data_IF_436501262957
#
_entry.id   IF_436501262957
#
_cell.length_a   1.000
_cell.length_b   1.000
_cell.length_c   1.000
_cell.angle_alpha   90.00
_cell.angle_beta   90.00
_cell.angle_gamma   90.00
#
_symmetry.space_group_name_H-M   'P 1'
#
loop_
_entity.id
_entity.type
_entity.pdbx_description
1 polymer ?
#
# COMPACT_ATOMS: atom_id res chain seq x y z
N UNK A 1 4.88 -2.37 -11.21
CA UNK A 1 5.32 -3.03 -10.54
C UNK A 1 5.14 -4.55 -11.00
N UNK A 2 6.53 -5.22 -10.71
CA UNK A 2 6.39 -6.90 -11.63
C UNK A 2 5.15 -8.02 -10.83
N UNK A 3 4.45 -8.78 -11.84
CA UNK A 3 3.39 -9.69 -11.50
C UNK A 3 4.11 -10.48 -10.09
N UNK A 4 4.91 -10.76 -9.71
CA UNK A 4 5.67 -11.78 -8.42
C UNK A 4 5.48 -10.69 -7.16
N UNK A 5 5.36 -9.19 -7.46
CA UNK A 5 5.25 -8.38 -6.42
C UNK A 5 4.18 -8.02 -5.93
N UNK A 6 3.06 -7.81 -7.34
CA UNK A 6 1.90 -7.64 -6.80
C UNK A 6 0.70 -8.94 -6.44
N UNK A 7 1.83 -10.30 -6.65
CA UNK A 7 1.12 -11.15 -6.06
C UNK A 7 1.65 -11.66 -4.63
N UNK A 8 2.95 -10.90 -4.16
CA UNK A 8 3.10 -10.87 -2.72
C UNK A 8 2.24 -10.19 -1.94
N UNK A 9 2.27 -8.34 -2.52
CA UNK A 9 1.43 -8.09 -1.91
C UNK A 9 -0.13 -8.29 -1.69
N UNK A 10 -0.44 -8.42 -2.85
CA UNK A 10 -2.48 -9.05 -2.94
C UNK A 10 -2.35 -10.69 -1.68
N UNK A 11 -1.14 -11.68 -1.54
CA UNK A 11 -1.40 -12.24 -0.22
C UNK A 11 -1.45 -11.91 0.81
N UNK A 12 -0.89 -11.16 1.29
CA UNK A 12 -1.26 -10.39 2.59
C UNK A 12 -2.85 -9.92 3.10
N UNK A 13 -3.70 -9.62 2.05
CA UNK A 13 -4.88 -9.73 2.68
C UNK A 13 -5.65 -10.94 2.31
N UNK A 14 -6.38 -11.07 3.73
CA UNK A 14 -7.19 -12.23 3.48
C UNK A 14 -8.44 -11.92 2.57
N UNK A 15 -8.79 -13.05 2.49
CA UNK A 15 -10.39 -13.19 1.22
C UNK A 15 -9.75 -12.91 -0.24
N UNK A 16 -10.64 -13.72 -0.85
CA UNK A 16 -10.17 -13.56 -2.23
C UNK A 16 -10.67 -12.65 -2.83
N UNK A 17 -11.58 -11.39 -2.20
CA UNK A 17 -12.18 -10.46 -3.14
C UNK A 17 -11.09 -9.37 -2.52
N UNK A 18 -10.57 -9.09 -1.74
CA UNK A 18 -9.53 -8.07 -0.85
C UNK A 18 -8.48 -8.46 -2.07
N UNK A 19 -8.15 -9.74 -2.14
CA UNK A 19 -6.55 -10.08 -2.22
C UNK A 19 -7.00 -9.44 -4.35
N UNK A 20 -8.00 -10.23 -4.66
CA UNK A 20 -8.09 -9.59 -6.48
C UNK A 20 -8.10 -8.27 -6.36
N UNK A 21 -8.48 -7.11 -5.60
CA UNK A 21 -9.03 -5.68 -5.33
C UNK A 21 -7.72 -5.34 -5.36
N UNK A 22 -6.46 -5.89 -4.44
CA UNK A 22 -5.12 -5.55 -4.70
C UNK A 22 -4.43 -5.63 -5.93
N UNK A 23 -4.58 -6.81 -5.88
CA UNK A 23 -3.65 -7.23 -7.66
C UNK A 23 -4.11 -6.54 -8.67
N UNK A 24 -5.48 -6.03 -8.92
CA UNK A 24 -6.04 -4.86 -9.94
C UNK A 24 -5.70 -3.81 -9.52
N UNK A 25 -5.40 -3.06 -8.78
CA UNK A 25 -5.13 -1.80 -8.59
C UNK A 25 -3.66 -1.53 -8.51
N UNK A 26 -3.24 -2.23 -8.06
CA UNK A 26 -1.60 -2.25 -8.58
C UNK A 26 -0.88 -2.27 -9.89
N UNK A 27 -2.38 -3.40 -10.44
CA UNK A 27 -1.94 -3.17 -11.92
C UNK A 27 -2.19 -2.40 -12.73
N UNK A 28 -3.63 -1.71 -12.69
CA UNK A 28 -4.46 -1.11 -13.60
C UNK A 28 -4.14 0.39 -13.07
N UNK A 29 -3.59 1.22 -12.13
CA UNK A 29 -3.91 2.24 -11.15
C UNK A 29 -2.94 3.47 -11.62
N UNK A 30 -2.73 3.95 -12.85
CA UNK A 30 -2.00 4.90 -12.74
C UNK A 30 -1.48 5.53 -11.53
N UNK A 31 -2.12 6.09 -10.92
CA UNK A 31 -1.84 6.96 -9.58
C UNK A 31 -0.18 6.88 -9.02
N UNK A 32 -0.29 5.44 -8.95
CA UNK A 32 1.02 5.07 -7.81
C UNK A 32 2.06 5.02 -8.54
N UNK A 33 1.72 5.03 -9.62
CA UNK A 33 3.56 5.36 -10.75
C UNK A 33 3.96 7.00 -10.50
N UNK A 34 2.48 8.04 -11.03
CA UNK A 34 2.75 8.98 -10.56
C UNK A 34 2.96 9.56 -9.54
N UNK A 35 2.47 8.70 -8.00
CA UNK A 35 2.83 9.17 -6.70
C UNK A 35 4.20 9.05 -6.27
N UNK A 36 5.25 7.91 -6.99
CA UNK A 36 6.28 7.49 -6.95
C UNK A 36 7.12 7.92 -7.21
N UNK A 37 6.88 8.72 -9.02
CA UNK A 37 7.66 9.57 -9.40
C UNK A 37 8.14 11.01 -8.94
N UNK A 38 6.68 11.60 -8.50
CA UNK A 38 6.52 12.55 -8.02
C UNK A 38 7.39 13.07 -5.87
N UNK A 39 7.37 11.24 -5.62
CA UNK A 39 7.83 11.83 -4.24
C UNK A 39 9.29 11.10 -4.37
N UNK A 40 9.94 10.90 -5.29
CA UNK A 40 11.03 10.53 -5.51
C UNK A 40 12.20 11.40 -4.88
N UNK A 41 13.06 11.15 -4.22
CA UNK A 41 14.29 12.48 -3.56
C UNK A 41 13.35 12.96 -2.63
N UNK A 42 12.31 13.42 -1.89
CA UNK A 42 11.37 13.64 -1.10
C UNK A 42 11.44 12.78 0.39
N UNK A 43 11.94 13.70 1.16
CA UNK A 43 12.12 12.88 2.92
C UNK A 43 11.05 13.47 3.27
N UNK A 44 9.48 14.21 2.66
CA UNK A 44 8.48 14.71 3.81
C UNK A 44 7.85 13.46 4.05
N UNK A 45 7.42 13.69 5.19
CA UNK A 45 6.34 12.32 5.57
C UNK A 45 5.03 12.75 5.17
N UNK A 46 4.29 11.52 4.68
CA UNK A 46 3.35 11.53 3.47
C UNK A 46 2.18 11.36 4.52
N UNK A 47 0.83 11.62 4.36
CA UNK A 47 -0.32 11.92 4.63
C UNK A 47 -1.33 11.11 3.48
N UNK A 48 -2.04 9.87 3.86
CA UNK A 48 -2.23 9.38 2.73
C UNK A 48 -4.01 9.17 3.24
N UNK A 49 -5.06 10.17 2.30
CA UNK A 49 -6.24 10.62 3.16
C UNK A 49 -7.17 9.61 2.14
N UNK A 50 -8.39 8.98 2.47
CA UNK A 50 -8.79 7.68 2.04
C UNK A 50 -7.76 6.24 1.43
N UNK A 51 -7.30 6.25 2.64
CA UNK A 51 -5.68 5.39 2.55
C UNK A 51 -6.19 3.48 2.43
N UNK A 52 -8.06 3.73 2.37
CA UNK A 52 -8.24 2.22 2.35
C UNK A 52 -6.97 1.09 3.08
N UNK A 53 -6.93 0.06 2.13
CA UNK A 53 -6.46 -1.26 2.53
C UNK A 53 -5.02 -1.07 2.33
N UNK A 54 -4.28 0.43 2.58
CA UNK A 54 -2.90 0.72 2.56
C UNK A 54 -1.72 0.62 1.43
N UNK A 55 -2.85 0.44 0.30
CA UNK A 55 -1.82 -0.15 -0.70
C UNK A 55 -0.71 0.42 -1.45
N UNK A 56 -1.07 1.94 -1.41
CA UNK A 56 -0.09 2.86 -1.38
C UNK A 56 0.94 2.81 -0.93
N UNK A 57 1.08 2.70 0.34
CA UNK A 57 1.85 2.30 1.42
C UNK A 57 3.23 1.22 0.81
N UNK A 58 2.50 -0.06 0.68
CA UNK A 58 3.26 -0.99 0.39
C UNK A 58 3.74 -0.95 -1.22
N UNK A 59 2.91 -0.35 -2.28
CA UNK A 59 4.01 0.37 -3.20
C UNK A 59 5.01 1.35 -3.08
N UNK A 60 4.72 2.10 -2.60
CA UNK A 60 5.97 3.07 -1.87
C UNK A 60 7.16 2.67 -1.77
N UNK A 61 7.13 1.46 -0.42
CA UNK A 61 8.01 0.73 0.12
C UNK A 61 8.28 -0.32 -1.05
N UNK A 62 7.93 -1.03 -2.00
CA UNK A 62 8.56 -1.31 -3.12
C UNK A 62 8.95 -0.98 -3.87
N UNK A 63 9.05 0.22 -4.36
CA UNK A 63 9.84 1.32 -4.79
C UNK A 63 10.86 1.94 -3.95
N UNK A 64 11.38 1.69 -2.74
CA UNK A 64 12.45 1.83 -2.12
C UNK A 64 12.03 3.56 -1.54
N UNK A 65 10.72 3.85 -1.37
CA UNK A 65 10.78 4.96 -0.47
C UNK A 65 9.87 4.61 1.09
N UNK A 66 10.95 5.23 1.85
CA UNK A 66 11.55 4.85 3.19
C UNK A 66 10.42 5.93 3.82
N UNK A 67 9.87 7.29 3.24
CA UNK A 67 9.43 8.29 4.19
C UNK A 67 8.46 7.61 5.69
N UNK A 68 8.38 8.12 6.70
CA UNK A 68 6.94 8.31 7.56
C UNK A 68 5.79 8.01 6.71
N UNK A 69 5.00 7.04 6.70
CA UNK A 69 3.60 7.31 5.88
C UNK A 69 2.67 7.19 6.99
N UNK A 70 1.51 8.18 7.43
CA UNK A 70 0.31 8.12 7.70
C UNK A 70 -1.19 7.81 7.11
N UNK A 71 -1.69 6.87 7.36
CA UNK A 71 -2.66 6.44 6.51
C UNK A 71 -4.13 6.90 7.37
N UNK A 72 -5.06 7.48 6.66
CA UNK A 72 -6.46 7.89 7.51
C UNK A 72 -7.27 7.18 6.67
N UNK A 73 -8.61 6.12 6.98
CA UNK A 73 -9.40 5.99 6.15
C UNK A 73 -10.46 5.81 7.50
N UNK A 74 -11.79 6.16 6.67
CA UNK A 74 -13.36 6.20 7.47
C UNK A 74 -13.95 4.72 7.60
N UNK A 75 -13.08 4.06 6.88
CA UNK A 75 -13.91 2.28 6.87
C UNK A 75 -12.93 1.35 8.17
N UNK A 76 -13.62 1.03 9.74
CA UNK A 76 -12.82 0.71 10.20
C UNK A 76 -12.30 -0.70 9.56
N UNK A 77 -13.29 -1.47 8.98
CA UNK A 77 -12.93 -2.36 8.58
C UNK A 77 -11.62 -2.68 7.56
N UNK A 78 -11.47 -2.14 6.42
CA UNK A 78 -9.99 -1.47 5.93
C UNK A 78 -9.04 -1.48 6.30
N UNK A 79 -9.23 -0.60 7.06
CA UNK A 79 -7.82 0.12 8.07
C UNK A 79 -8.02 -1.75 9.11
N UNK A 80 -8.49 -2.46 9.93
CA UNK A 80 -8.36 -3.63 10.16
C UNK A 80 -7.47 -4.63 9.17
N UNK A 81 -8.33 -4.77 7.88
CA UNK A 81 -7.19 -5.62 6.98
C UNK A 81 -6.12 -4.83 6.77
N UNK A 82 -5.76 -4.02 7.07
CA UNK A 82 -4.76 -2.76 6.17
C UNK A 82 -3.43 -2.87 7.69
N UNK A 83 -3.58 -3.03 8.57
CA UNK A 83 -3.07 -3.56 9.84
C UNK A 83 -2.62 -4.75 10.29
N UNK A 84 -2.98 -5.76 9.90
CA UNK A 84 -3.22 -7.41 9.61
C UNK A 84 -2.06 -7.52 8.34
N UNK A 85 -1.84 -6.57 7.19
CA UNK A 85 -1.57 -7.05 6.02
C UNK A 85 0.36 -6.45 6.38
N UNK A 86 0.35 -4.98 7.53
CA UNK A 86 1.25 -4.78 7.55
C UNK A 86 1.99 -5.50 8.61
N UNK A 87 1.39 -6.65 9.63
CA UNK A 87 1.86 -7.42 10.82
C UNK A 87 2.49 -8.45 9.90
N UNK A 88 1.88 -8.89 8.70
CA UNK A 88 2.50 -10.17 7.90
C UNK A 88 3.53 -9.70 7.27
N UNK A 89 3.95 -8.52 6.60
CA UNK A 89 4.48 -8.36 5.37
C UNK A 89 5.96 -8.07 6.56
N UNK A 90 5.73 -7.58 7.60
CA UNK A 90 7.06 -7.69 8.31
C UNK A 90 7.96 -5.97 8.09
N UNK A 91 7.14 -5.08 7.32
CA UNK A 91 7.09 -3.67 6.61
C UNK A 91 7.13 -2.90 7.81
N UNK A 92 7.84 -2.27 8.52
CA UNK A 92 8.04 -1.05 8.96
C UNK A 92 7.81 0.23 8.75
N UNK A 93 7.16 1.11 10.08
CA UNK A 93 6.89 2.93 9.65
C UNK A 93 5.66 3.04 9.00
N UNK A 94 4.79 1.91 8.97
CA UNK A 94 3.12 2.12 8.09
C UNK A 94 2.69 2.06 9.23
N UNK A 95 1.73 3.43 9.54
CA UNK A 95 0.97 4.16 10.62
C UNK A 95 -0.62 4.21 10.46
#
# INVERSE_FOLDING_TARGET
MSSPEIKRIASLFPGRWDSNYVASKLRTDPLYTALAENLRGSDLPLLDLGCGLGLLAFFLRSKGISVPIHGLDYDERKIRSARLAVEKSGVADLT
#
